data_IF_397076630085
#
_entry.id   IF_397076630085
#
_cell.length_a   1.000
_cell.length_b   1.000
_cell.length_c   1.000
_cell.angle_alpha   90.00
_cell.angle_beta   90.00
_cell.angle_gamma   90.00
#
_symmetry.space_group_name_H-M   'P 1'
#
loop_
_entity.id
_entity.type
_entity.pdbx_description
1 polymer ?
#
# COMPACT_ATOMS: atom_id res chain seq x y z
N UNK A 1 24.38 -31.91 19.66
CA UNK A 1 25.53 -31.53 20.06
C UNK A 1 25.50 -30.11 19.90
N UNK A 2 26.47 -29.72 20.95
CA UNK A 2 26.57 -27.78 21.14
C UNK A 2 27.99 -27.41 20.39
N UNK A 3 27.46 -26.21 19.81
CA UNK A 3 28.44 -25.41 18.82
C UNK A 3 30.08 -25.41 19.09
N UNK A 4 30.59 -25.80 20.41
CA UNK A 4 31.09 -25.79 20.90
C UNK A 4 32.13 -27.09 20.50
N UNK A 5 31.34 -28.19 20.69
CA UNK A 5 32.27 -29.37 21.01
C UNK A 5 32.25 -30.03 18.80
N UNK A 6 31.75 -29.10 17.73
CA UNK A 6 31.98 -29.33 16.87
C UNK A 6 33.27 -28.50 16.19
N UNK A 7 33.26 -27.52 16.82
CA UNK A 7 34.30 -26.36 16.52
C UNK A 7 36.34 -27.52 17.49
N UNK A 8 35.67 -28.05 18.01
CA UNK A 8 36.71 -28.51 19.10
C UNK A 8 37.31 -29.84 18.01
N UNK A 9 36.18 -30.78 17.53
CA UNK A 9 36.59 -32.22 16.66
C UNK A 9 36.90 -31.12 15.28
N UNK A 10 36.79 -30.16 14.74
CA UNK A 10 36.98 -29.56 13.71
C UNK A 10 38.23 -28.79 13.36
N UNK A 11 38.32 -28.72 14.87
CA UNK A 11 40.36 -28.35 15.25
C UNK A 11 41.17 -28.71 15.70
N UNK A 12 40.91 -30.37 15.50
CA UNK A 12 41.41 -31.65 15.56
C UNK A 12 41.67 -32.54 14.58
N UNK A 13 41.06 -31.19 13.03
CA UNK A 13 41.52 -32.33 12.12
C UNK A 13 40.30 -32.74 11.38
N UNK A 14 39.42 -33.12 12.15
CA UNK A 14 38.29 -33.99 11.48
C UNK A 14 37.48 -32.96 10.46
N UNK A 15 37.55 -33.08 9.11
CA UNK A 15 36.72 -32.25 8.00
C UNK A 15 34.80 -32.11 8.68
N UNK A 16 34.27 -31.40 7.82
CA UNK A 16 32.87 -31.49 8.12
C UNK A 16 32.23 -32.62 7.10
N UNK A 17 32.98 -33.41 6.09
CA UNK A 17 32.29 -34.09 5.76
C UNK A 17 32.30 -35.74 6.50
N UNK A 18 33.44 -35.70 7.05
CA UNK A 18 33.31 -37.02 7.88
C UNK A 18 33.06 -36.41 9.37
N UNK A 19 32.62 -35.77 9.96
CA UNK A 19 31.76 -35.43 10.85
C UNK A 19 29.69 -35.67 10.36
N UNK A 20 29.77 -35.07 9.15
CA UNK A 20 28.41 -35.25 8.53
C UNK A 20 28.14 -36.82 8.60
N UNK A 21 29.21 -37.85 7.99
CA UNK A 21 28.84 -39.01 8.08
C UNK A 21 28.60 -39.94 9.26
N UNK A 22 29.19 -39.30 10.03
CA UNK A 22 29.50 -40.14 11.62
C UNK A 22 28.13 -39.75 12.29
N UNK A 23 27.71 -38.03 12.32
CA UNK A 23 26.80 -37.47 13.10
C UNK A 23 25.46 -37.63 12.49
N UNK A 24 25.29 -37.86 11.10
CA UNK A 24 24.13 -38.00 10.29
C UNK A 24 23.33 -36.25 10.17
N UNK A 25 24.48 -35.27 10.57
CA UNK A 25 24.28 -34.02 10.13
C UNK A 25 24.53 -33.53 8.98
N UNK A 26 23.71 -32.56 8.07
CA UNK A 26 24.15 -31.75 6.92
C UNK A 26 25.46 -30.89 7.33
N UNK A 27 25.97 -31.20 5.93
CA UNK A 27 27.55 -30.31 6.36
C UNK A 27 27.21 -28.86 6.51
N UNK A 28 26.37 -28.74 5.93
CA UNK A 28 26.18 -27.26 6.05
C UNK A 28 25.69 -26.23 7.41
N UNK A 29 25.08 -27.86 8.18
CA UNK A 29 24.65 -27.24 9.49
C UNK A 29 25.64 -27.61 10.65
N UNK A 30 26.87 -28.00 10.07
CA UNK A 30 28.18 -28.59 10.79
C UNK A 30 28.81 -27.44 10.84
N UNK A 31 29.09 -26.52 9.31
CA UNK A 31 29.98 -25.30 9.03
C UNK A 31 29.28 -24.44 9.57
N UNK A 32 27.83 -24.00 9.79
CA UNK A 32 27.09 -23.18 10.47
C UNK A 32 27.38 -23.10 11.98
N UNK A 33 27.52 -24.58 12.98
CA UNK A 33 28.01 -24.57 14.09
C UNK A 33 29.07 -24.45 14.70
N UNK A 34 30.41 -25.02 13.67
CA UNK A 34 31.55 -24.58 13.34
C UNK A 34 32.40 -23.19 13.21
N UNK A 35 31.13 -22.15 12.27
CA UNK A 35 31.80 -21.11 12.31
C UNK A 35 31.79 -20.52 13.74
N UNK A 36 32.70 -19.56 13.76
CA UNK A 36 33.00 -18.43 14.86
C UNK A 36 31.63 -17.41 14.40
N UNK A 37 30.93 -17.45 15.35
CA UNK A 37 29.79 -15.94 15.36
C UNK A 37 30.80 -14.87 15.10
N UNK A 38 31.02 -14.77 13.63
CA UNK A 38 31.67 -12.87 13.51
C UNK A 38 30.73 -11.98 13.94
N UNK A 39 31.33 -11.42 15.45
CA UNK A 39 30.79 -10.26 15.74
C UNK A 39 30.89 -9.85 14.53
N UNK A 40 29.64 -9.39 13.93
CA UNK A 40 29.91 -8.23 12.66
C UNK A 40 30.39 -7.29 13.73
N UNK A 41 31.34 -6.32 13.80
CA UNK A 41 31.92 -5.35 13.86
C UNK A 41 31.24 -4.37 13.29
N UNK A 42 30.22 -3.45 14.19
CA UNK A 42 29.72 -2.70 13.66
C UNK A 42 29.91 -1.52 13.26
N UNK A 43 30.69 -1.56 12.44
CA UNK A 43 31.65 -0.40 11.57
C UNK A 43 30.17 1.02 11.92
N UNK A 44 30.55 1.38 12.79
CA UNK A 44 29.95 2.82 12.95
C UNK A 44 29.51 3.30 11.58
N UNK A 45 28.61 3.80 10.69
CA UNK A 45 28.26 3.95 9.68
C UNK A 45 29.04 5.75 9.66
N UNK A 46 29.85 5.69 8.83
CA UNK A 46 30.66 7.46 8.86
C UNK A 46 29.32 8.18 8.25
N UNK A 47 29.13 8.96 8.98
CA UNK A 47 28.35 10.12 8.70
C UNK A 47 28.44 10.41 7.61
N UNK A 48 27.44 11.04 6.32
CA UNK A 48 27.98 11.50 5.13
C UNK A 48 28.16 12.98 5.31
N UNK A 49 28.51 13.59 4.43
CA UNK A 49 28.70 14.80 4.09
C UNK A 49 27.20 15.81 4.28
N UNK A 50 26.41 15.08 3.40
CA UNK A 50 24.76 15.51 2.88
C UNK A 50 23.77 14.58 3.41
N UNK A 51 24.53 14.38 5.06
CA UNK A 51 23.08 13.43 6.19
C UNK A 51 22.25 14.65 7.00
N UNK A 52 22.94 15.80 6.97
CA UNK A 52 21.97 16.89 7.48
C UNK A 52 21.00 17.42 7.12
N UNK A 53 21.43 17.69 5.64
CA UNK A 53 20.35 18.05 4.60
C UNK A 53 19.48 16.69 4.43
N UNK A 54 19.41 15.66 4.33
CA UNK A 54 18.27 14.58 4.19
C UNK A 54 17.75 14.55 5.61
N UNK A 55 18.42 14.67 6.55
CA UNK A 55 17.60 14.90 8.25
C UNK A 55 16.37 16.33 7.87
N UNK A 56 16.98 17.11 7.40
CA UNK A 56 16.20 18.14 7.63
C UNK A 56 14.44 17.83 6.53
N UNK A 57 14.89 17.18 5.57
CA UNK A 57 13.66 16.74 4.29
C UNK A 57 12.88 15.41 5.40
N UNK A 58 13.64 14.54 5.89
CA UNK A 58 13.07 13.41 6.50
C UNK A 58 12.52 14.16 7.86
N UNK A 59 12.34 15.01 8.64
CA UNK A 59 11.80 15.68 9.95
C UNK A 59 10.50 15.92 8.84
N UNK A 60 10.58 17.60 7.89
CA UNK A 60 9.79 18.21 7.19
C UNK A 60 8.61 17.11 6.49
N UNK A 61 8.96 15.58 5.72
CA UNK A 61 7.80 15.06 5.51
C UNK A 61 7.49 14.36 6.76
N UNK A 62 8.25 13.89 7.58
CA UNK A 62 7.48 13.25 8.43
C UNK A 62 6.47 14.01 9.55
N UNK A 63 6.90 15.42 9.72
CA UNK A 63 5.66 16.56 10.05
C UNK A 63 4.67 16.21 8.99
N UNK A 64 4.24 15.88 7.91
CA UNK A 64 3.64 16.46 7.22
C UNK A 64 2.66 14.49 6.60
N UNK A 65 3.59 13.67 7.02
CA UNK A 65 3.37 11.99 6.37
C UNK A 65 3.80 11.38 7.92
N UNK A 66 3.40 11.19 9.03
CA UNK A 66 4.10 10.72 10.42
C UNK A 66 3.89 9.66 9.94
N UNK A 67 2.77 8.60 9.83
CA UNK A 67 2.76 7.18 9.50
C UNK A 67 3.66 6.66 8.37
N UNK A 68 4.35 7.21 7.65
CA UNK A 68 5.24 6.74 6.19
C UNK A 68 7.06 5.76 7.03
N UNK A 69 6.34 4.77 6.81
CA UNK A 69 7.79 3.23 7.35
C UNK A 69 9.15 3.73 6.29
N UNK A 70 9.80 3.27 6.73
CA UNK A 70 11.63 3.29 5.62
C UNK A 70 11.40 3.39 4.31
N UNK A 71 10.39 2.69 3.62
CA UNK A 71 10.18 1.68 2.56
C UNK A 71 9.51 3.12 2.01
N UNK A 72 8.32 3.81 2.44
CA UNK A 72 7.81 5.28 1.45
C UNK A 72 8.72 6.07 1.52
N UNK A 73 9.20 6.86 2.88
CA UNK A 73 10.31 7.68 2.84
C UNK A 73 11.78 7.94 1.86
N UNK A 74 12.15 6.34 2.04
CA UNK A 74 13.29 5.99 0.96
C UNK A 74 12.82 6.43 -0.67
N UNK A 75 11.48 6.08 -0.84
CA UNK A 75 11.06 6.13 -2.30
C UNK A 75 10.77 7.94 -3.00
N UNK A 76 10.37 8.26 -1.47
CA UNK A 76 9.99 10.07 -1.99
C UNK A 76 11.54 10.88 -1.53
N UNK A 77 11.95 10.31 -0.69
CA UNK A 77 13.64 11.23 -1.09
C UNK A 77 14.02 11.02 -2.32
N UNK A 78 14.16 9.18 -2.92
CA UNK A 78 14.97 9.02 -4.01
C UNK A 78 14.35 9.82 -5.01
N UNK A 79 13.04 10.29 -5.47
CA UNK A 79 12.41 10.91 -5.85
C UNK A 79 12.70 12.60 -5.86
N UNK A 80 13.13 12.92 -4.84
CA UNK A 80 13.34 14.36 -4.51
C UNK A 80 14.24 14.64 -4.58
N UNK A 81 15.30 13.66 -4.49
CA UNK A 81 16.77 13.91 -4.74
C UNK A 81 17.50 13.71 -6.12
N UNK A 82 16.63 12.68 -7.05
CA UNK A 82 17.32 12.46 -8.73
C UNK A 82 17.71 11.45 -8.28
N UNK A 83 18.26 10.40 -7.20
CA UNK A 83 19.32 10.06 -6.97
C UNK A 83 19.33 8.76 -6.18
N UNK A 84 20.16 7.66 -6.18
CA UNK A 84 19.65 6.24 -5.17
C UNK A 84 19.71 6.49 -3.80
N UNK A 85 19.22 6.19 -2.86
CA UNK A 85 19.16 6.39 -1.32
C UNK A 85 19.67 4.86 -1.07
N UNK A 86 20.29 4.31 -0.06
CA UNK A 86 20.45 3.06 0.45
C UNK A 86 19.07 2.99 1.46
N UNK A 87 18.99 1.53 1.68
CA UNK A 87 17.30 1.43 2.63
C UNK A 87 18.14 1.97 4.22
N UNK A 88 19.25 1.09 4.17
CA UNK A 88 20.08 1.45 5.50
C UNK A 88 20.65 2.36 6.40
N UNK A 89 20.80 3.30 5.09
CA UNK A 89 21.08 4.90 5.70
C UNK A 89 19.98 5.38 5.90
N UNK A 90 18.71 5.18 5.24
CA UNK A 90 17.20 6.01 5.75
C UNK A 90 16.98 5.75 6.70
N UNK A 91 17.10 4.52 6.92
CA UNK A 91 16.75 3.80 8.27
C UNK A 91 17.48 3.86 9.48
N UNK A 92 18.68 4.55 9.52
CA UNK A 92 20.15 5.26 10.21
C UNK A 92 19.63 6.17 10.95
N UNK A 93 19.08 7.56 9.51
CA UNK A 93 18.76 8.53 10.02
C UNK A 93 17.73 9.10 10.88
N UNK A 94 16.17 8.19 10.37
CA UNK A 94 15.01 7.78 10.39
C UNK A 94 15.13 7.18 12.21
N UNK A 95 16.13 6.05 13.08
CA UNK A 95 16.20 6.03 13.96
C UNK A 95 16.86 6.92 14.42
N UNK A 96 17.78 7.71 14.50
CA UNK A 96 18.45 9.15 14.93
C UNK A 96 17.91 10.20 15.11
N UNK A 97 16.74 10.65 14.34
CA UNK A 97 15.73 11.61 14.41
C UNK A 97 14.71 11.10 15.38
N UNK A 98 14.63 10.11 15.90
CA UNK A 98 13.72 8.95 16.73
C UNK A 98 12.13 9.16 15.97
N UNK A 99 12.30 9.37 15.06
CA UNK A 99 11.27 9.13 13.65
C UNK A 99 10.78 7.70 12.94
N UNK A 100 10.69 6.58 13.37
CA UNK A 100 10.80 4.88 13.16
C UNK A 100 9.25 5.23 13.85
N UNK A 101 8.33 4.88 12.81
CA UNK A 101 7.07 3.99 12.90
C UNK A 101 7.35 2.48 13.40
N UNK A 102 6.42 2.50 14.89
CA UNK A 102 5.95 1.40 15.72
C UNK A 102 5.93 0.00 14.41
N UNK A 103 6.31 -1.00 15.12
CA UNK A 103 6.44 -2.34 14.43
C UNK A 103 5.11 -2.79 14.70
N UNK A 104 4.05 -3.09 14.30
CA UNK A 104 2.71 -3.49 14.65
C UNK A 104 3.05 -5.02 14.44
N UNK A 105 2.53 -6.06 15.60
CA UNK A 105 2.69 -7.49 15.74
C UNK A 105 2.01 -7.77 14.39
N UNK A 106 2.84 -8.61 12.90
CA UNK A 106 1.72 -9.47 11.74
C UNK A 106 1.44 -10.27 12.00
N UNK A 107 0.21 -10.34 11.79
CA UNK A 107 -0.78 -11.41 11.62
C UNK A 107 -0.52 -12.27 10.56
N UNK A 108 -0.47 -13.57 10.89
CA UNK A 108 0.32 -14.42 9.58
C UNK A 108 -0.80 -14.23 8.44
N UNK A 109 -0.21 -13.98 7.52
CA UNK A 109 -1.44 -14.07 6.14
C UNK A 109 -1.68 -15.11 6.51
N UNK A 110 -3.21 -15.35 6.28
CA UNK A 110 -3.85 -16.60 5.75
C UNK A 110 -3.88 -16.63 4.14
N UNK A 111 -3.63 -17.86 3.29
CA UNK A 111 -3.64 -17.41 1.64
C UNK A 111 -5.02 -17.58 1.55
N UNK A 112 -4.84 -15.87 0.42
CA UNK A 112 -6.19 -15.44 -0.24
C UNK A 112 -6.03 -15.39 -1.67
N UNK A 113 -6.73 -16.53 -2.28
CA UNK A 113 -7.28 -16.59 -3.68
C UNK A 113 -7.90 -15.24 -4.42
N UNK A 114 -7.74 -14.12 -5.42
CA UNK A 114 -9.00 -13.12 -5.75
C UNK A 114 -9.76 -14.33 -6.81
N UNK A 115 -11.23 -13.56 -6.35
CA UNK A 115 -12.15 -14.51 -7.91
C UNK A 115 -12.02 -13.85 -8.81
N UNK A 116 -11.32 -12.06 -9.05
CA UNK A 116 -10.91 -11.41 -9.85
C UNK A 116 -9.92 -11.12 -10.07
N UNK A 117 -9.09 -10.85 -10.92
CA UNK A 117 -7.60 -10.19 -11.06
C UNK A 117 -8.01 -9.09 -12.12
N UNK A 118 -8.01 -7.93 -11.84
CA UNK A 118 -7.58 -7.00 -12.86
C UNK A 118 -6.72 -6.88 -13.17
N UNK A 119 -6.61 -6.97 -14.79
CA UNK A 119 -5.85 -6.63 -15.80
C UNK A 119 -4.99 -5.63 -16.16
N UNK A 120 -6.05 -4.85 -15.92
CA UNK A 120 -5.72 -3.26 -16.62
C UNK A 120 -6.15 -2.18 -16.36
N UNK A 121 -6.72 -0.97 -16.45
CA UNK A 121 -7.31 0.13 -15.93
C UNK A 121 -8.50 -0.09 -15.91
N UNK A 122 -9.49 0.11 -15.53
CA UNK A 122 -10.59 0.64 -15.25
C UNK A 122 -11.75 -0.57 -15.73
N UNK A 123 -11.04 -1.69 -15.21
CA UNK A 123 -11.53 -3.38 -15.39
C UNK A 123 -12.61 -3.75 -13.95
N UNK A 124 -12.10 -3.56 -12.54
CA UNK A 124 -12.63 -3.63 -11.64
C UNK A 124 -12.65 -2.69 -10.50
N UNK A 125 -13.56 -1.96 -9.99
CA UNK A 125 -13.52 -0.98 -8.88
C UNK A 125 -13.87 -1.60 -7.76
N UNK A 126 -13.71 -0.79 -7.15
CA UNK A 126 -14.06 -1.70 -5.48
C UNK A 126 -14.73 0.09 -4.70
N UNK A 127 -16.19 -0.18 -4.52
CA UNK A 127 -16.63 1.07 -3.12
C UNK A 127 -16.93 0.69 -1.72
N UNK A 128 -16.75 1.64 -1.23
CA UNK A 128 -16.51 1.31 0.20
C UNK A 128 -16.95 2.45 0.77
N UNK A 129 -17.13 2.33 2.70
CA UNK A 129 -17.84 4.02 2.77
C UNK A 129 -17.17 4.68 4.26
N UNK A 130 -16.97 5.21 4.85
CA UNK A 130 -15.63 5.31 5.91
C UNK A 130 -16.85 6.60 6.54
N UNK A 131 -16.42 7.38 7.88
CA UNK A 131 -17.29 7.77 8.89
C UNK A 131 -15.68 8.54 9.22
N UNK A 132 -15.90 9.98 9.96
CA UNK A 132 -15.01 10.85 10.65
C UNK A 132 -15.96 11.75 11.01
N UNK A 133 -15.37 12.24 12.71
CA UNK A 133 -16.29 13.46 13.43
C UNK A 133 -15.98 14.72 13.20
N UNK A 134 -16.99 15.73 13.21
CA UNK A 134 -15.92 16.97 12.91
C UNK A 134 -16.22 17.43 14.29
N UNK A 135 -15.20 18.23 14.77
CA UNK A 135 -15.41 18.66 16.16
C UNK A 135 -16.41 19.28 17.02
N UNK A 136 -17.46 19.87 16.57
CA UNK A 136 -18.64 19.46 17.03
C UNK A 136 -19.72 18.26 17.29
N UNK A 137 -18.80 16.90 17.17
CA UNK A 137 -19.62 16.03 17.03
C UNK A 137 -20.30 15.34 16.45
N UNK A 138 -20.67 15.92 15.27
CA UNK A 138 -21.12 15.46 14.01
C UNK A 138 -20.75 14.82 12.97
N UNK A 139 -21.79 13.36 12.65
CA UNK A 139 -20.59 12.30 11.44
C UNK A 139 -20.61 13.18 10.37
N UNK A 140 -19.78 12.62 9.99
CA UNK A 140 -19.55 12.59 8.05
C UNK A 140 -18.99 11.51 7.52
N UNK A 141 -19.73 11.49 6.33
CA UNK A 141 -19.75 10.03 5.53
C UNK A 141 -18.74 10.54 4.65
N UNK A 142 -17.90 9.58 4.11
CA UNK A 142 -17.16 9.35 2.50
C UNK A 142 -17.30 8.12 1.60
N UNK A 143 -18.32 8.15 1.07
CA UNK A 143 -17.90 6.84 0.30
C UNK A 143 -16.79 7.27 -1.03
N UNK A 144 -15.96 6.31 -1.13
CA UNK A 144 -15.04 6.28 -2.23
C UNK A 144 -15.20 5.38 -2.94
N UNK A 145 -14.34 5.40 -4.25
CA UNK A 145 -14.62 4.59 -5.60
C UNK A 145 -13.03 4.27 -5.92
N UNK A 146 -12.60 3.02 -5.92
CA UNK A 146 -11.17 2.57 -5.91
C UNK A 146 -11.26 2.02 -7.60
N UNK A 147 -10.08 2.37 -8.15
CA UNK A 147 -9.89 1.19 -9.25
C UNK A 147 -8.83 0.12 -8.77
N UNK A 148 -9.12 -1.17 -8.71
CA UNK A 148 -8.08 -2.04 -7.80
C UNK A 148 -6.80 -2.30 -8.66
N UNK A 149 -6.69 -2.04 -10.11
CA UNK A 149 -5.64 -1.95 -10.84
C UNK A 149 -4.99 -0.80 -10.56
N UNK A 150 -4.88 0.11 -10.68
CA UNK A 150 -3.78 1.65 -10.81
C UNK A 150 -3.99 1.98 -8.74
N UNK A 151 -4.54 1.58 -8.14
CA UNK A 151 -4.79 1.60 -6.68
C UNK A 151 -5.48 3.33 -6.85
N UNK A 152 -6.08 4.01 -7.88
CA UNK A 152 -6.34 5.60 -7.98
C UNK A 152 -7.79 5.46 -7.31
N UNK A 153 -7.94 6.57 -6.59
CA UNK A 153 -9.59 7.13 -6.26
C UNK A 153 -9.68 7.24 -7.55
N UNK A 154 -11.03 6.88 -7.78
CA UNK A 154 -11.84 7.40 -9.46
C UNK A 154 -13.16 8.12 -8.69
N UNK A 155 -13.34 8.14 -7.90
CA UNK A 155 -14.52 9.23 -7.42
C UNK A 155 -14.59 9.20 -5.48
N UNK A 156 -15.15 9.82 -5.56
CA UNK A 156 -15.91 10.20 -3.73
C UNK A 156 -16.74 10.73 -4.03
N UNK A 157 -17.53 11.10 -2.60
CA UNK A 157 -18.64 11.60 -2.18
C UNK A 157 -18.50 11.75 -0.67
N UNK A 158 -18.87 13.34 0.04
CA UNK A 158 -18.71 13.33 1.23
C UNK A 158 -19.99 13.51 1.87
N UNK A 159 -20.80 13.06 2.76
CA UNK A 159 -22.17 14.25 3.25
C UNK A 159 -22.30 13.62 4.55
N UNK A 160 -23.32 14.15 4.91
CA UNK A 160 -24.02 14.42 6.74
C UNK A 160 -24.88 12.65 6.31
N UNK A 161 -25.42 11.95 5.31
CA UNK A 161 -25.75 10.85 5.34
C UNK A 161 -25.27 9.42 4.70
N UNK A 162 -25.57 8.53 4.89
CA UNK A 162 -25.07 7.25 4.07
C UNK A 162 -26.16 6.70 3.43
N UNK A 163 -26.93 6.95 2.58
CA UNK A 163 -27.93 6.27 1.53
C UNK A 163 -27.19 5.86 0.36
N UNK A 164 -28.42 5.10 -0.12
CA UNK A 164 -27.67 4.94 -1.75
C UNK A 164 -27.35 5.89 -2.65
N UNK A 165 -28.19 6.75 -2.31
CA UNK A 165 -27.85 8.19 -3.38
C UNK A 165 -26.48 8.58 -2.69
N UNK A 166 -26.04 8.95 -1.97
CA UNK A 166 -24.30 9.14 -1.57
C UNK A 166 -23.66 8.05 -2.17
N UNK A 167 -24.14 6.81 -2.10
CA UNK A 167 -23.06 5.94 -2.84
C UNK A 167 -23.29 6.43 -4.45
N UNK A 168 -24.38 6.64 -4.99
CA UNK A 168 -24.67 6.47 -6.41
C UNK A 168 -24.04 8.20 -6.78
N UNK A 169 -23.66 9.05 -5.52
CA UNK A 169 -23.01 10.70 -6.23
C UNK A 169 -22.09 9.52 -6.64
N UNK A 170 -21.10 9.11 -5.85
CA UNK A 170 -19.74 8.83 -5.48
C UNK A 170 -19.44 7.92 -7.06
N UNK A 171 -20.52 7.05 -7.43
CA UNK A 171 -20.36 6.09 -8.63
C UNK A 171 -19.96 7.18 -9.70
N UNK A 172 -21.46 8.14 -9.82
CA UNK A 172 -21.59 8.67 -10.75
C UNK A 172 -20.18 9.82 -11.16
N UNK A 173 -19.77 10.51 -10.41
CA UNK A 173 -18.01 11.10 -10.40
C UNK A 173 -17.35 10.00 -10.67
N UNK A 174 -17.36 9.08 -10.38
CA UNK A 174 -16.28 7.57 -10.79
C UNK A 174 -16.76 7.76 -12.53
N UNK A 175 -17.88 7.75 -13.24
CA UNK A 175 -18.12 7.09 -14.16
C UNK A 175 -17.46 7.88 -15.27
N UNK A 176 -18.61 10.01 -14.76
CA UNK A 176 -18.10 10.64 -15.41
C UNK A 176 -16.70 11.59 -15.57
N UNK A 177 -16.04 10.74 -14.34
CA UNK A 177 -14.49 11.20 -14.75
C UNK A 177 -13.48 9.88 -15.93
N UNK A 178 -13.95 8.68 -15.70
CA UNK A 178 -13.13 7.87 -16.65
C UNK A 178 -13.87 6.97 -17.95
N UNK A 179 -15.08 7.78 -17.77
CA UNK A 179 -15.94 7.30 -18.92
C UNK A 179 -16.88 8.25 -19.54
N UNK A 180 -16.26 8.96 -20.02
CA UNK A 180 -17.36 10.20 -20.48
C UNK A 180 -18.13 10.09 -21.54
N UNK A 181 -18.09 9.42 -21.90
CA UNK A 181 -18.60 8.34 -23.45
C UNK A 181 -19.42 7.62 -22.92
N UNK A 182 -19.88 7.37 -21.94
CA UNK A 182 -20.30 6.35 -21.28
C UNK A 182 -20.02 4.85 -21.15
N UNK A 183 -20.07 3.98 -20.12
CA UNK A 183 -19.79 2.93 -19.75
C UNK A 183 -20.58 1.53 -20.82
N UNK A 184 -21.45 1.51 -21.35
CA UNK A 184 -21.98 0.35 -22.07
C UNK A 184 -21.04 -0.15 -23.15
N UNK A 185 -20.19 -1.68 -22.48
CA UNK A 185 -19.73 -2.38 -23.24
C UNK A 185 -17.78 -2.09 -23.11
N UNK A 186 -17.85 -1.57 -21.68
CA UNK A 186 -16.68 -1.31 -21.09
C UNK A 186 -16.40 -2.61 -20.25
N UNK A 187 -17.29 -3.59 -19.78
CA UNK A 187 -17.13 -4.33 -19.21
C UNK A 187 -16.80 -4.31 -17.78
N UNK A 188 -16.95 -2.91 -16.82
CA UNK A 188 -16.69 -2.59 -15.81
C UNK A 188 -17.19 -3.49 -14.39
N UNK A 189 -16.37 -4.21 -13.99
CA UNK A 189 -16.81 -4.74 -13.26
C UNK A 189 -17.40 -3.91 -11.40
N UNK A 190 -17.75 -4.11 -10.95
CA UNK A 190 -18.26 -3.04 -9.72
C UNK A 190 -18.23 -3.82 -8.43
N UNK A 191 -16.96 -4.32 -7.43
CA UNK A 191 -17.20 -4.74 -6.16
C UNK A 191 -17.46 -3.67 -5.23
N UNK A 192 -18.55 -4.70 -4.47
CA UNK A 192 -19.53 -4.27 -3.17
C UNK A 192 -19.48 -5.48 -2.25
N UNK A 193 -19.72 -4.28 -0.75
CA UNK A 193 -20.17 -5.31 0.34
C UNK A 193 -22.00 -5.58 -0.12
N UNK A 194 -22.54 -6.49 1.41
CA UNK A 194 -23.57 -6.30 0.85
C UNK A 194 -24.24 -5.89 2.32
N UNK A 195 -24.20 -4.54 2.10
CA UNK A 195 -24.72 -3.27 3.04
C UNK A 195 -26.12 -3.04 2.10
N UNK A 196 -26.61 -2.31 2.90
CA UNK A 196 -28.06 -2.31 2.74
C UNK A 196 -27.85 -0.84 1.57
N UNK A 197 -27.20 -0.06 1.43
CA UNK A 197 -27.20 1.20 0.24
C UNK A 197 -26.57 0.29 -0.98
N UNK A 198 -25.65 -0.64 -1.02
CA UNK A 198 -25.25 -1.28 -2.72
C UNK A 198 -26.78 -2.54 -3.15
N UNK A 199 -27.37 -2.91 -2.05
CA UNK A 199 -28.01 -3.95 -2.36
C UNK A 199 -29.69 -3.26 -2.61
N UNK A 200 -29.36 -1.83 -2.30
CA UNK A 200 -30.88 -1.44 -2.87
C UNK A 200 -31.31 -1.08 -4.73
N UNK A 201 -32.74 -1.28 -4.58
CA UNK A 201 -33.13 -1.66 -5.82
C UNK A 201 -32.82 0.25 -6.86
N UNK A 202 -33.08 0.66 -6.27
CA UNK A 202 -32.11 2.41 -6.84
C UNK A 202 -30.75 2.30 -7.22
N UNK A 203 -29.86 1.50 -6.44
CA UNK A 203 -28.33 1.59 -6.82
C UNK A 203 -28.59 -0.11 -8.27
N UNK A 204 -29.19 -0.97 -7.77
CA UNK A 204 -29.44 -2.05 -8.46
C UNK A 204 -29.63 -1.54 -10.18
N UNK A 205 -30.71 -0.88 -10.35
CA UNK A 205 -31.41 -0.67 -11.45
C UNK A 205 -30.09 0.55 -11.95
N UNK A 206 -29.44 1.64 -11.55
CA UNK A 206 -29.01 2.61 -11.70
C UNK A 206 -27.66 1.58 -12.59
N UNK A 207 -26.85 0.70 -11.68
CA UNK A 207 -25.72 -0.53 -12.29
C UNK A 207 -25.86 -1.07 -13.57
N UNK A 208 -27.39 -1.59 -13.92
CA UNK A 208 -27.98 -2.34 -15.15
C UNK A 208 -27.99 -1.02 -16.09
N UNK A 209 -28.62 0.09 -15.52
CA UNK A 209 -28.74 1.55 -16.51
C UNK A 209 -27.37 1.83 -17.52
N UNK A 210 -26.22 2.11 -16.63
CA UNK A 210 -24.85 2.14 -16.94
C UNK A 210 -24.11 0.79 -17.51
N UNK A 211 -24.86 -0.30 -17.62
CA UNK A 211 -24.09 -1.27 -18.09
C UNK A 211 -22.70 -1.70 -16.99
N UNK A 212 -23.00 -1.51 -15.65
CA UNK A 212 -21.80 -1.77 -14.85
C UNK A 212 -22.17 -3.17 -13.74
N UNK A 213 -21.22 -4.28 -13.92
CA UNK A 213 -21.45 -5.42 -13.42
C UNK A 213 -21.48 -5.72 -11.99
N UNK A 214 -22.34 -5.57 -11.40
CA UNK A 214 -21.71 -6.33 -9.53
C UNK A 214 -21.46 -7.09 -9.41
N UNK A 215 -20.26 -7.34 -8.61
CA UNK A 215 -19.49 -8.27 -7.56
C UNK A 215 -19.59 -8.33 -6.24
N UNK A 216 -20.28 -9.16 -5.60
CA UNK A 216 -20.59 -9.33 -4.29
C UNK A 216 -19.57 -9.74 -3.54
N UNK A 217 -19.06 -9.33 -2.24
CA UNK A 217 -18.10 -10.14 -1.76
C UNK A 217 -18.95 -11.15 -0.84
N UNK A 218 -18.29 -11.79 -0.56
CA UNK A 218 -19.19 -13.18 0.49
C UNK A 218 -19.37 -12.82 1.85
N UNK A 219 -20.35 -13.14 2.05
CA UNK A 219 -20.55 -12.75 3.78
C UNK A 219 -19.51 -13.30 4.41
N UNK A 220 -18.94 -12.65 5.70
CA UNK A 220 -17.82 -12.65 6.33
C UNK A 220 -16.46 -12.85 5.60
N UNK A 221 -16.25 -12.21 4.35
CA UNK A 221 -15.41 -12.09 3.90
C UNK A 221 -14.55 -10.95 3.28
N UNK A 222 -14.06 -10.20 4.71
CA UNK A 222 -13.99 -8.85 4.46
C UNK A 222 -11.95 -8.64 3.78
N UNK A 223 -11.64 -9.78 3.36
CA UNK A 223 -10.30 -9.92 2.70
C UNK A 223 -10.66 -9.34 1.04
N UNK A 224 -11.93 -10.09 0.74
CA UNK A 224 -12.18 -9.64 -0.72
C UNK A 224 -12.63 -8.18 -1.19
N UNK A 225 -12.62 -7.45 0.06
CA UNK A 225 -12.43 -5.68 -0.08
C UNK A 225 -11.12 -5.03 0.63
N UNK A 226 -10.08 -6.18 0.93
CA UNK A 226 -8.96 -5.40 1.05
C UNK A 226 -8.05 -4.07 0.53
N UNK A 227 -8.73 -4.13 -0.37
CA UNK A 227 -7.82 -3.26 -1.10
C UNK A 227 -8.62 -1.69 -0.92
N UNK A 228 -9.58 -1.38 -1.08
CA UNK A 228 -10.37 -0.10 0.03
C UNK A 228 -10.58 0.33 1.07
N UNK A 229 -10.65 -0.84 1.84
CA UNK A 229 -10.54 -1.00 3.27
C UNK A 229 -9.24 -0.51 3.66
N UNK A 230 -8.05 -0.96 3.09
CA UNK A 230 -6.63 -0.55 2.91
C UNK A 230 -6.25 1.03 2.70
N UNK A 231 -6.84 1.54 1.47
CA UNK A 231 -6.88 2.64 0.60
C UNK A 231 -7.87 3.83 1.77
N UNK A 232 -8.82 3.34 2.39
CA UNK A 232 -9.38 4.18 3.30
C UNK A 232 -8.51 4.01 4.63
N UNK A 233 -7.73 2.74 5.16
CA UNK A 233 -6.92 3.14 6.44
C UNK A 233 -5.73 4.30 5.85
N UNK A 234 -5.11 4.09 5.10
CA UNK A 234 -4.30 5.22 4.16
C UNK A 234 -4.66 6.25 4.52
N UNK A 235 -6.21 7.00 4.15
CA UNK A 235 -6.83 8.42 4.07
C UNK A 235 -6.39 8.51 5.46
N UNK A 236 -7.82 7.78 6.54
CA UNK A 236 -7.68 8.48 7.92
C UNK A 236 -6.28 8.47 8.53
N UNK A 237 -5.54 7.47 8.39
CA UNK A 237 -4.29 7.46 9.44
C UNK A 237 -3.21 8.97 8.31
N UNK A 238 -3.68 8.93 7.17
CA UNK A 238 -2.65 10.06 6.49
C UNK A 238 -3.06 11.66 6.48
N UNK A 239 -4.47 11.90 6.78
CA UNK A 239 -5.40 12.81 6.33
C UNK A 239 -6.35 13.25 7.52
N UNK A 240 -7.47 12.50 7.40
CA UNK A 240 -8.74 12.55 8.18
C UNK A 240 -8.29 12.68 9.85
N UNK A 241 -7.49 12.01 10.35
CA UNK A 241 -6.98 12.27 11.88
C UNK A 241 -5.97 12.80 12.29
N UNK A 242 -5.54 13.82 11.20
CA UNK A 242 -4.31 14.91 11.36
C UNK A 242 -4.70 16.24 11.17
N UNK A 243 -5.87 16.14 10.98
CA UNK A 243 -6.69 17.34 10.96
C UNK A 243 -8.07 17.80 11.75
N UNK A 244 -8.69 18.72 12.56
CA UNK A 244 -9.63 18.45 12.83
C UNK A 244 -10.37 19.75 12.33
N UNK A 245 -11.67 19.38 11.81
CA UNK A 245 -12.37 20.22 11.29
C UNK A 245 -13.70 20.53 12.08
N UNK A 246 -14.29 21.94 11.46
CA UNK A 246 -15.43 22.38 12.65
C UNK A 246 -16.44 22.51 11.61
N UNK A 247 -16.34 22.64 10.03
CA UNK A 247 -17.43 22.64 9.44
C UNK A 247 -17.39 21.35 8.34
N UNK A 248 -18.16 21.44 7.88
CA UNK A 248 -18.83 20.54 6.58
C UNK A 248 -17.61 21.07 5.42
N UNK A 249 -17.34 22.28 4.84
CA UNK A 249 -17.11 22.59 4.10
C UNK A 249 -15.30 22.64 4.75
N UNK A 250 -14.74 22.85 5.24
CA UNK A 250 -13.54 22.36 5.76
C UNK A 250 -13.25 20.72 5.67
N UNK A 251 -14.23 19.95 5.90
CA UNK A 251 -14.29 18.84 5.72
C UNK A 251 -14.17 17.89 4.58
N UNK A 252 -14.56 18.89 3.42
CA UNK A 252 -14.95 18.61 1.87
C UNK A 252 -13.40 18.97 1.34
N UNK A 253 -12.78 20.62 1.84
CA UNK A 253 -12.31 20.86 1.37
C UNK A 253 -10.88 19.73 1.88
N UNK A 254 -10.60 19.30 3.21
CA UNK A 254 -9.42 18.54 3.56
C UNK A 254 -9.82 16.50 2.36
N UNK A 255 -10.85 16.31 2.71
CA UNK A 255 -11.05 15.10 1.58
C UNK A 255 -10.75 15.32 -0.06
N UNK A 256 -10.93 16.43 -0.25
CA UNK A 256 -10.59 16.63 -1.82
C UNK A 256 -9.24 16.95 -1.90
N UNK A 257 -8.38 17.55 -0.76
CA UNK A 257 -7.07 17.72 -0.67
C UNK A 257 -6.17 16.05 -0.25
N UNK A 258 -6.88 14.92 0.39
CA UNK A 258 -6.31 13.71 0.85
C UNK A 258 -6.33 12.95 -0.70
N UNK A 259 -7.64 13.53 -0.78
CA UNK A 259 -8.69 12.47 -2.56
C UNK A 259 -6.77 12.59 -3.30
N UNK A 260 -6.75 14.12 -3.71
CA UNK A 260 -5.52 14.58 -4.80
C UNK A 260 -4.34 14.38 -4.52
N UNK A 261 -3.72 14.34 -2.89
CA UNK A 261 -2.70 13.98 -2.71
C UNK A 261 -2.18 12.55 -2.65
N UNK A 262 -3.36 11.53 -2.18
CA UNK A 262 -3.50 10.16 -2.19
C UNK A 262 -3.16 9.75 -3.87
N UNK A 263 -4.01 10.11 -4.49
CA UNK A 263 -3.08 9.92 -6.34
C UNK A 263 -1.96 10.73 -6.62
N UNK A 264 -1.60 11.77 -6.26
CA UNK A 264 -0.18 12.23 -7.26
C UNK A 264 0.35 11.98 -6.08
N UNK A 265 0.92 11.53 -5.23
CA UNK A 265 1.76 11.54 -4.38
C UNK A 265 1.96 10.49 -3.37
N UNK A 266 1.10 9.79 -2.99
CA UNK A 266 1.17 8.62 -1.90
C UNK A 266 2.02 7.11 -2.80
N UNK A 267 3.01 6.74 -2.20
CA UNK A 267 4.17 5.73 -2.89
C UNK A 267 3.59 4.58 -2.59
N UNK A 268 3.32 3.45 -3.59
CA UNK A 268 2.42 2.60 -3.68
C UNK A 268 3.38 1.17 -3.50
N UNK A 269 3.50 0.44 -3.01
CA UNK A 269 4.55 -0.63 -2.52
C UNK A 269 4.10 -1.61 -3.97
N UNK A 270 2.88 -1.92 -4.39
CA UNK A 270 2.00 -2.62 -5.20
C UNK A 270 2.41 -1.95 -6.47
N UNK A 271 2.96 -1.05 -6.57
CA UNK A 271 2.86 0.24 -7.99
C UNK A 271 4.74 0.35 -7.91
N UNK A 272 5.62 -0.66 -7.65
CA UNK A 272 6.59 -0.20 -7.38
C UNK A 272 7.17 0.83 -6.58
N UNK A 273 6.70 1.88 -6.20
CA UNK A 273 6.79 3.12 -5.18
C UNK A 273 5.96 3.77 -6.11
N UNK A 274 5.35 4.01 -7.21
CA UNK A 274 4.94 4.62 -8.11
C UNK A 274 3.61 5.39 -7.18
N UNK A 275 2.92 6.84 -7.19
CA UNK A 275 1.82 6.92 -6.84
C UNK A 275 1.03 6.36 -8.10
N UNK A 276 -0.46 6.65 -7.43
CA UNK A 276 -1.35 5.98 -8.62
C UNK A 276 -1.75 6.88 -10.24
N UNK A 277 -1.81 8.37 -9.80
CA UNK A 277 -1.39 8.89 -11.46
C UNK A 277 -0.02 8.30 -12.33
N UNK A 278 1.23 8.40 -11.17
CA UNK A 278 2.53 8.10 -12.23
C UNK A 278 2.58 6.87 -12.84
N UNK A 279 1.73 6.45 -12.04
CA UNK A 279 1.45 4.82 -12.31
C UNK A 279 0.68 4.73 -13.62
N UNK A 280 -0.63 5.43 -13.72
CA UNK A 280 -1.18 5.27 -14.83
C UNK A 280 -0.77 6.55 -15.81
N UNK A 281 0.18 6.94 -15.74
CA UNK A 281 0.85 7.68 -16.66
C UNK A 281 2.13 6.44 -17.99
N UNK A 282 2.34 5.98 -16.85
CA UNK A 282 3.27 5.13 -17.22
C UNK A 282 3.20 3.82 -18.02
N UNK A 283 1.71 3.32 -17.63
CA UNK A 283 1.01 2.43 -18.49
C UNK A 283 0.07 2.67 -19.68
N UNK A 284 -0.37 3.91 -20.08
CA UNK A 284 -1.06 4.40 -20.88
C UNK A 284 0.13 5.02 -21.88
N UNK A 285 1.72 5.52 -21.43
CA UNK A 285 2.94 5.31 -22.12
C UNK A 285 3.78 4.15 -22.43
N UNK A 286 3.23 3.08 -22.20
CA UNK A 286 3.76 1.60 -22.38
C UNK A 286 4.94 1.50 -22.19
N UNK A 287 5.45 1.83 -20.96
CA UNK A 287 6.59 1.98 -19.89
C UNK A 287 6.55 0.65 -18.83
N UNK A 288 5.49 0.56 -18.88
CA UNK A 288 5.01 -0.36 -17.50
C UNK A 288 4.55 -2.22 -18.44
N UNK A 289 5.74 -2.80 -18.35
CA UNK A 289 4.88 -4.29 -18.79
C UNK A 289 4.23 -4.80 -17.50
N UNK A 290 2.86 -5.69 -17.90
CA UNK A 290 2.20 -6.14 -17.24
C UNK A 290 2.78 -7.70 -17.50
N UNK A 291 3.26 -8.22 -15.94
CA UNK A 291 3.39 -10.05 -16.44
C UNK A 291 1.99 -10.15 -15.64
N UNK A 292 1.49 -11.13 -16.44
CA UNK A 292 -0.19 -12.11 -16.19
C UNK A 292 0.19 -12.65 -15.14
N UNK A 293 1.44 -13.20 -14.15
CA UNK A 293 1.81 -13.82 -13.01
C UNK A 293 1.64 -13.10 -11.20
N UNK A 294 1.28 -12.01 -11.46
CA UNK A 294 1.18 -11.66 -10.21
C UNK A 294 2.09 -10.93 -9.26
N UNK A 295 3.13 -10.85 -10.39
CA UNK A 295 4.40 -9.95 -9.75
C UNK A 295 4.62 -8.44 -10.67
N UNK A 296 4.32 -7.47 -10.31
CA UNK A 296 4.89 -6.74 -11.45
C UNK A 296 5.89 -6.22 -11.31
N UNK A 297 7.21 -6.96 -12.16
CA UNK A 297 7.96 -6.90 -12.52
C UNK A 297 8.23 -5.34 -13.52
N UNK A 298 8.25 -4.17 -12.87
CA UNK A 298 8.41 -2.72 -13.37
C UNK A 298 9.72 -3.11 -14.34
N UNK A 299 10.16 -3.52 -15.35
CA UNK A 299 11.81 -3.29 -16.36
C UNK A 299 11.62 -1.99 -16.52
N UNK A 300 12.16 -1.30 -15.82
CA UNK A 300 12.67 0.52 -16.53
C UNK A 300 13.20 -0.43 -18.35
N UNK A 301 12.33 0.27 -18.90
CA UNK A 301 12.65 0.43 -20.54
C UNK A 301 14.09 1.02 -20.68
N UNK A 302 15.39 0.98 -20.52
CA UNK A 302 16.22 1.76 -20.97
C UNK A 302 15.76 2.85 -22.21
N UNK A 303 16.32 3.79 -22.07
CA UNK A 303 15.90 5.08 -22.82
C UNK A 303 16.93 5.36 -23.91
#
# INVERSE_FOLDING_TARGET
MTPGTVRRLHGQGLSYGRLSQVLGLPKSTLAARGAEKRTSRLTKSVPRADDAALRQQIRELKSRKPTWGIRRVRAWLRKSLGRPLGRKRTARLLREERLLCPRLKKRQPRPFKPRYLASGPNQVWAMDMTQFMLSGGQKVFVVVVLDIFLRRLVGWHLSHRCRAQEWLAALDMALLSEFPSGTRAQDLTLRLDNGCQPTSNRFQDTLKTCGVNPEWIGYNSPKQNAHVERVIGTLKADWLWLEECDTFAEANALVTKAVREYNAEHPHVALAFFSPDEYRQAYYAGQIAINPKDKLEVTPKAA
#
